data_IF_947015614167
#
_entry.id   IF_947015614167
#
_cell.length_a   1.000
_cell.length_b   1.000
_cell.length_c   1.000
_cell.angle_alpha   90.00
_cell.angle_beta   90.00
_cell.angle_gamma   90.00
#
_symmetry.space_group_name_H-M   'P 1'
#
loop_
_entity.id
_entity.type
_entity.pdbx_description
1 polymer ?
#
# COMPACT_ATOMS: atom_id res chain seq x y z
N UNK A 1 -27.55 0.02 -2.94
CA UNK A 1 -26.76 -0.34 -3.30
C UNK A 1 -25.49 -1.01 -2.77
N UNK A 2 -24.96 -2.02 -2.36
CA UNK A 2 -23.61 -2.42 -1.76
C UNK A 2 -22.62 -1.37 -2.37
N UNK A 3 -21.90 -0.48 -2.28
CA UNK A 3 -20.68 -0.46 -3.15
C UNK A 3 -19.90 -1.60 -3.52
N UNK A 4 -19.59 -2.02 -4.19
CA UNK A 4 -18.93 -3.55 -4.30
C UNK A 4 -17.04 -3.00 -3.81
N UNK A 5 -16.81 -4.31 -2.71
CA UNK A 5 -15.24 -3.98 -2.65
C UNK A 5 -14.77 -4.37 -4.45
N UNK A 6 -14.05 -2.74 -4.62
CA UNK A 6 -13.15 -3.40 -5.37
C UNK A 6 -11.90 -3.84 -4.77
N UNK A 7 -11.65 -5.18 -5.68
CA UNK A 7 -10.43 -5.84 -5.06
C UNK A 7 -10.08 -6.12 -6.52
N UNK A 8 -8.64 -6.06 -6.47
CA UNK A 8 -7.68 -6.30 -7.66
C UNK A 8 -6.36 -7.46 -6.67
N UNK A 9 -6.28 -9.03 -7.49
CA UNK A 9 -4.79 -9.76 -7.66
C UNK A 9 -4.18 -9.13 -8.56
N UNK A 10 -3.29 -9.57 -8.39
CA UNK A 10 -1.79 -9.46 -9.45
C UNK A 10 -0.81 -10.17 -8.99
N UNK A 11 -0.02 -10.78 -9.66
CA UNK A 11 1.42 -11.41 -9.53
C UNK A 11 2.02 -10.20 -9.37
N UNK A 12 2.85 -9.69 -8.66
CA UNK A 12 4.02 -8.68 -8.29
C UNK A 12 5.27 -8.79 -9.12
N UNK A 13 5.66 -10.12 -8.49
CA UNK A 13 7.02 -10.74 -9.12
C UNK A 13 7.07 -12.26 -9.09
N UNK A 14 7.50 -12.66 -9.32
CA UNK A 14 8.14 -14.30 -8.98
C UNK A 14 8.06 -14.82 -7.97
N UNK A 15 8.04 -14.22 -7.08
CA UNK A 15 7.99 -14.72 -5.31
C UNK A 15 6.57 -14.20 -3.87
N UNK A 16 5.82 -13.34 -5.15
CA UNK A 16 4.86 -11.89 -4.48
C UNK A 16 3.94 -12.09 -5.22
N UNK A 17 2.60 -12.70 -4.44
CA UNK A 17 1.28 -12.06 -4.56
C UNK A 17 0.62 -10.62 -3.99
N UNK A 18 0.31 -9.77 -5.04
CA UNK A 18 -0.23 -8.65 -4.40
C UNK A 18 -1.80 -8.44 -4.57
N UNK A 19 -2.17 -8.64 -3.19
CA UNK A 19 -3.78 -8.35 -3.26
C UNK A 19 -4.03 -6.87 -2.51
N UNK A 20 -4.79 -5.73 -3.49
CA UNK A 20 -5.32 -4.64 -3.32
C UNK A 20 -6.74 -4.65 -2.61
N UNK A 21 -7.30 -4.17 -2.18
CA UNK A 21 -8.66 -4.05 -1.51
C UNK A 21 -9.55 -2.85 -1.28
N UNK A 22 -10.02 -2.12 -1.69
CA UNK A 22 -10.40 -0.56 -1.24
C UNK A 22 -11.85 -0.66 -0.17
N UNK A 23 -11.68 -0.25 0.62
CA UNK A 23 -12.45 -0.46 2.18
C UNK A 23 -13.35 1.38 1.48
N UNK A 24 -14.66 1.20 1.28
CA UNK A 24 -14.75 2.70 1.10
C UNK A 24 -15.12 2.45 2.68
N UNK A 25 -15.26 3.90 3.04
CA UNK A 25 -15.76 4.44 4.76
C UNK A 25 -17.31 5.43 4.16
N UNK A 26 -18.28 4.72 4.68
CA UNK A 26 -19.79 4.98 4.64
C UNK A 26 -19.61 5.88 5.63
N UNK A 27 -20.84 6.78 5.55
CA UNK A 27 -21.09 7.94 6.24
C UNK A 27 -21.80 7.61 7.71
N UNK A 28 -21.65 6.34 8.23
CA UNK A 28 -22.47 5.70 9.00
C UNK A 28 -21.46 5.44 10.19
N UNK A 29 -22.07 5.83 11.90
CA UNK A 29 -20.83 6.09 12.53
C UNK A 29 -19.49 4.86 12.62
N UNK A 30 -20.01 3.71 12.84
CA UNK A 30 -18.92 2.68 12.10
C UNK A 30 -19.64 1.82 10.73
N UNK A 31 -18.51 1.21 10.34
CA UNK A 31 -18.22 0.77 9.37
C UNK A 31 -17.83 -0.92 9.32
N UNK A 32 -18.77 -2.15 8.82
CA UNK A 32 -17.68 -3.27 9.10
C UNK A 32 -18.01 -3.74 7.68
N UNK A 33 -16.97 -4.09 7.57
CA UNK A 33 -16.17 -5.77 6.57
C UNK A 33 -16.19 -6.91 7.13
N UNK A 34 -16.38 -7.95 5.87
CA UNK A 34 -15.76 -9.17 6.96
C UNK A 34 -15.61 -9.87 5.35
N UNK A 35 -14.33 -10.02 5.19
CA UNK A 35 -13.37 -10.83 3.31
C UNK A 35 -13.19 -11.96 4.22
N UNK A 36 -13.61 -12.87 3.48
CA UNK A 36 -12.88 -14.46 3.42
C UNK A 36 -11.75 -14.46 2.09
N UNK A 37 -10.76 -14.65 1.72
CA UNK A 37 -10.10 -14.86 0.71
C UNK A 37 -9.59 -16.23 1.00
N UNK A 38 -10.08 -17.36 -0.15
CA UNK A 38 -9.64 -18.56 -0.61
C UNK A 38 -8.50 -18.13 -1.27
N UNK A 39 -7.44 -19.84 -0.98
CA UNK A 39 -6.31 -19.58 -1.79
C UNK A 39 -6.28 -20.94 -2.05
N UNK A 40 -5.87 -22.05 -3.25
CA UNK A 40 -6.39 -23.21 -3.78
C UNK A 40 -4.55 -23.90 -3.76
N UNK A 41 -3.89 -24.24 -3.59
CA UNK A 41 -3.13 -24.52 -3.39
C UNK A 41 -2.85 -26.28 -4.14
N UNK A 42 -1.84 -26.40 -4.44
CA UNK A 42 -1.95 -27.80 -5.32
C UNK A 42 -0.72 -28.68 -4.50
N UNK A 43 -1.43 -29.57 -3.78
CA UNK A 43 -0.59 -30.36 -2.87
C UNK A 43 0.91 -31.01 -3.03
N UNK A 44 1.42 -31.13 -4.67
CA UNK A 44 2.86 -31.32 -4.62
C UNK A 44 4.09 -30.07 -4.17
N UNK A 45 3.49 -28.82 -3.47
CA UNK A 45 4.10 -27.48 -3.27
C UNK A 45 4.18 -28.47 -1.55
N UNK A 46 3.52 -29.03 -0.76
CA UNK A 46 3.57 -29.49 0.66
C UNK A 46 3.54 -28.47 1.65
N UNK A 47 2.47 -27.81 1.16
CA UNK A 47 1.98 -26.60 1.80
C UNK A 47 0.83 -27.01 2.96
N UNK A 48 0.89 -27.40 3.87
CA UNK A 48 -0.26 -27.87 4.95
C UNK A 48 -0.49 -28.12 6.59
N UNK A 49 -0.76 -27.65 7.14
CA UNK A 49 -1.33 -27.18 8.61
C UNK A 49 0.17 -27.74 9.22
N UNK A 50 0.91 -28.91 8.87
CA UNK A 50 1.74 -29.16 9.44
C UNK A 50 3.57 -28.28 9.02
N UNK A 51 3.27 -27.98 8.00
CA UNK A 51 4.72 -27.76 7.18
C UNK A 51 4.74 -26.01 6.72
N UNK A 52 3.27 -25.34 6.92
CA UNK A 52 3.05 -23.62 6.95
C UNK A 52 2.06 -23.43 7.86
N UNK A 53 2.45 -23.24 8.91
CA UNK A 53 1.60 -23.21 10.35
C UNK A 53 1.55 -22.08 9.96
N UNK A 54 0.13 -21.31 10.76
CA UNK A 54 -0.32 -20.06 10.87
C UNK A 54 0.78 -19.02 11.17
N UNK A 55 1.65 -18.90 11.68
CA UNK A 55 2.65 -18.17 12.16
C UNK A 55 3.56 -17.67 11.08
N UNK A 56 3.83 -18.90 9.79
CA UNK A 56 4.84 -18.81 8.69
C UNK A 56 3.92 -17.80 7.91
N UNK A 57 2.70 -17.83 7.94
CA UNK A 57 1.75 -17.59 6.99
C UNK A 57 2.07 -16.14 7.29
N UNK A 58 1.62 -15.63 8.34
CA UNK A 58 1.25 -14.05 9.30
C UNK A 58 2.84 -13.62 8.87
N UNK A 59 4.01 -14.28 9.16
CA UNK A 59 5.44 -13.50 8.76
C UNK A 59 5.75 -13.27 7.45
N UNK A 60 4.92 -14.18 6.75
CA UNK A 60 5.27 -13.65 5.06
C UNK A 60 3.97 -12.71 4.41
N UNK A 61 3.26 -12.56 5.15
CA UNK A 61 2.28 -11.51 5.40
C UNK A 61 2.53 -9.47 5.42
N UNK A 62 2.41 -9.25 4.53
CA UNK A 62 3.05 -7.79 4.36
C UNK A 62 1.45 -7.18 4.32
N UNK A 63 1.16 -6.32 5.25
CA UNK A 63 -0.17 -5.68 5.49
C UNK A 63 0.36 -4.13 5.25
N UNK A 64 0.26 -3.61 4.23
CA UNK A 64 -0.18 -1.97 3.57
C UNK A 64 -0.94 -1.09 3.98
N UNK A 65 -1.64 -0.64 4.63
CA UNK A 65 -2.81 0.44 4.94
C UNK A 65 -2.50 1.55 4.45
N UNK A 66 -3.22 2.27 3.58
CA UNK A 66 -2.97 3.57 3.16
C UNK A 66 -4.36 4.22 2.60
N UNK A 67 -4.37 5.87 2.95
CA UNK A 67 -5.44 6.40 2.14
C UNK A 67 -5.39 6.56 0.87
N UNK A 68 -6.45 5.85 -0.21
CA UNK A 68 -6.43 6.56 -1.77
C UNK A 68 -6.73 7.43 -1.77
N UNK A 69 -5.23 8.49 -2.82
CA UNK A 69 -5.06 9.26 -2.80
C UNK A 69 -6.53 10.54 -3.64
N UNK A 70 -6.52 11.53 -3.13
CA UNK A 70 -7.81 11.92 -4.03
C UNK A 70 -7.36 12.53 -4.92
N UNK A 71 -8.45 12.95 -5.88
CA UNK A 71 -8.46 12.67 -7.09
C UNK A 71 -9.05 14.54 -6.95
N UNK A 72 -8.42 15.57 -7.33
CA UNK A 72 -8.80 16.80 -7.65
C UNK A 72 -8.36 16.83 -9.41
N UNK A 73 -9.17 17.67 -10.13
CA UNK A 73 -8.62 18.52 -11.06
C UNK A 73 -7.75 19.39 -11.36
N UNK A 74 -7.60 19.84 -12.14
CA UNK A 74 -6.21 21.29 -11.89
C UNK A 74 -7.03 21.98 -11.37
N UNK A 75 -7.97 22.77 -12.18
CA UNK A 75 -9.16 23.56 -11.35
C UNK A 75 -9.05 23.25 -9.99
N UNK A 76 -9.78 22.68 -9.79
CA UNK A 76 -9.72 21.95 -8.02
C UNK A 76 -8.16 22.19 -7.35
N UNK A 77 -7.17 21.94 -7.78
CA UNK A 77 -6.11 21.88 -6.96
C UNK A 77 -5.06 23.76 -6.94
N UNK A 78 -5.21 24.49 -8.30
CA UNK A 78 -5.72 26.03 -8.36
C UNK A 78 -6.26 26.60 -6.97
N UNK A 79 -7.88 26.41 -7.05
CA UNK A 79 -8.41 27.09 -6.49
C UNK A 79 -9.31 26.77 -4.90
N UNK A 80 -9.62 25.31 -5.36
CA UNK A 80 -9.90 25.14 -4.08
C UNK A 80 -9.38 25.11 -2.95
N UNK A 81 -9.81 26.11 -2.03
CA UNK A 81 -10.02 26.42 -0.18
C UNK A 81 -9.29 25.26 0.44
N UNK A 82 -9.42 23.87 0.36
CA UNK A 82 -8.49 22.84 1.03
C UNK A 82 -7.41 21.72 -0.20
N UNK A 83 -7.54 22.36 -1.37
CA UNK A 83 -6.12 22.26 -1.91
C UNK A 83 -4.98 22.53 -1.26
N UNK A 84 -3.93 21.31 -1.36
CA UNK A 84 -2.85 21.62 -1.08
C UNK A 84 -1.99 23.04 -1.67
N UNK A 85 -1.88 22.98 -2.11
CA UNK A 85 -1.24 24.02 -3.14
C UNK A 85 -1.96 25.38 -2.57
N UNK A 86 -3.44 25.70 -1.95
CA UNK A 86 -3.68 26.82 -1.70
C UNK A 86 -3.58 27.10 -0.09
N UNK A 87 -3.63 25.58 0.82
CA UNK A 87 -3.08 25.55 2.01
C UNK A 87 -1.46 26.06 2.18
N UNK A 88 -0.94 25.74 1.61
CA UNK A 88 0.35 26.00 1.43
C UNK A 88 0.85 27.29 1.10
N UNK A 89 0.18 28.15 0.06
CA UNK A 89 -0.02 29.45 0.30
C UNK A 89 0.03 30.02 1.53
N UNK A 90 -1.46 30.03 1.88
CA UNK A 90 -2.40 30.59 3.03
C UNK A 90 -0.92 30.10 4.60
N UNK A 91 -0.69 28.99 4.16
CA UNK A 91 0.57 28.84 5.31
C UNK A 91 1.28 30.07 5.42
N UNK A 92 2.14 30.25 4.08
CA UNK A 92 3.54 31.17 3.98
C UNK A 92 2.77 32.54 3.99
N UNK A 93 1.67 32.71 4.01
CA UNK A 93 1.24 34.37 4.07
C UNK A 93 1.58 34.92 5.43
N UNK A 94 1.78 33.78 6.53
CA UNK A 94 2.42 33.63 8.42
C UNK A 94 3.87 33.91 8.46
N UNK A 95 4.87 34.63 9.07
CA UNK A 95 5.71 34.20 9.31
C UNK A 95 5.89 32.80 10.25
N UNK A 96 7.04 32.13 9.56
CA UNK A 96 7.24 31.18 10.19
C UNK A 96 8.39 30.82 11.03
N UNK A 97 7.84 30.65 12.69
CA UNK A 97 8.49 30.57 13.62
C UNK A 97 9.68 29.59 13.25
N UNK A 98 11.06 29.32 13.89
CA UNK A 98 11.75 28.48 14.00
C UNK A 98 11.33 27.45 15.01
N UNK A 99 10.76 27.87 15.76
CA UNK A 99 10.42 26.92 17.11
C UNK A 99 8.87 26.33 16.70
N UNK A 100 8.25 26.36 15.71
CA UNK A 100 7.29 26.00 15.67
C UNK A 100 6.50 24.48 14.64
N UNK A 101 7.12 23.04 15.51
CA UNK A 101 7.06 22.04 14.42
C UNK A 101 5.55 21.23 14.38
N UNK A 102 4.24 22.17 14.74
CA UNK A 102 3.38 21.91 14.31
C UNK A 102 3.18 22.85 12.82
N UNK A 103 3.53 24.04 12.18
CA UNK A 103 3.19 24.86 11.18
C UNK A 103 4.33 23.77 9.98
N UNK A 104 5.49 23.12 10.95
CA UNK A 104 6.40 22.68 9.67
C UNK A 104 6.22 21.27 9.63
N UNK A 105 5.45 20.51 10.58
CA UNK A 105 4.74 19.21 10.29
C UNK A 105 3.80 19.57 9.21
N UNK A 106 2.73 19.90 9.07
CA UNK A 106 1.16 20.34 8.55
C UNK A 106 2.19 20.83 7.07
N UNK A 107 3.05 21.94 6.83
CA UNK A 107 3.86 22.09 5.60
C UNK A 107 4.47 20.96 4.51
N UNK A 108 5.33 19.63 5.54
CA UNK A 108 5.78 18.79 4.86
C UNK A 108 4.63 17.61 4.32
N UNK A 109 3.64 17.43 5.03
CA UNK A 109 2.62 16.80 4.80
C UNK A 109 1.82 17.61 3.61
N UNK A 110 1.68 18.69 3.57
CA UNK A 110 1.08 19.65 2.25
C UNK A 110 1.98 19.41 0.71
N UNK A 111 2.92 19.59 0.90
CA UNK A 111 4.05 19.37 -0.12
C UNK A 111 4.23 17.78 -0.59
N UNK A 112 4.40 16.72 0.53
CA UNK A 112 4.06 15.64 -0.10
C UNK A 112 2.33 15.22 -0.62
N UNK A 113 1.65 15.84 -0.35
CA UNK A 113 0.24 15.78 -0.61
C UNK A 113 -0.11 16.10 -2.09
N UNK A 114 0.58 17.42 -2.46
CA UNK A 114 0.37 18.36 -3.47
C UNK A 114 0.76 17.39 -4.66
N UNK A 115 2.08 16.78 -3.96
CA UNK A 115 3.17 16.00 -4.89
C UNK A 115 2.38 14.66 -5.51
N UNK A 116 1.48 14.03 -4.75
CA UNK A 116 0.64 12.81 -4.74
C UNK A 116 -0.39 12.93 -5.73
N UNK A 117 -1.18 13.92 -5.24
CA UNK A 117 -2.49 14.42 -5.88
C UNK A 117 -1.73 15.01 -7.70
N UNK A 118 -0.86 15.70 -7.63
CA UNK A 118 -0.40 16.26 -8.83
C UNK A 118 -0.41 14.92 -9.78
N UNK A 119 0.34 14.28 -9.89
CA UNK A 119 0.46 13.26 -10.83
C UNK A 119 -0.42 12.77 -10.86
N UNK A 120 -1.46 12.13 -10.43
CA UNK A 120 -2.97 11.66 -10.66
C UNK A 120 -3.64 13.07 -11.98
N UNK A 121 -3.73 14.22 -11.11
CA UNK A 121 -4.58 15.21 -11.74
C UNK A 121 -3.70 15.40 -12.88
N UNK A 122 -2.67 15.19 -13.29
CA UNK A 122 -1.86 15.45 -15.02
C UNK A 122 -2.44 14.44 -15.79
N UNK A 123 -1.61 12.77 -15.27
CA UNK A 123 -2.05 11.78 -16.00
C UNK A 123 -3.60 11.62 -16.42
N UNK A 124 -4.60 11.84 -15.48
CA UNK A 124 -5.94 12.16 -15.94
C UNK A 124 -6.65 13.17 -16.67
N UNK A 125 -5.97 14.41 -16.83
CA UNK A 125 -5.95 14.89 -17.89
C UNK A 125 -5.48 15.23 -19.27
N UNK A 126 -4.14 14.57 -19.31
CA UNK A 126 -4.32 14.35 -20.40
C UNK A 126 -4.41 13.49 -21.26
N UNK A 127 -4.79 12.12 -20.47
CA UNK A 127 -5.27 11.11 -21.05
C UNK A 127 -7.09 11.29 -21.32
N UNK A 128 -8.07 12.07 -20.14
CA UNK A 128 -9.38 12.36 -20.62
C UNK A 128 -8.98 13.40 -21.80
N UNK A 129 -8.35 14.68 -22.01
CA UNK A 129 -8.07 15.11 -22.82
C UNK A 129 -7.54 14.67 -24.45
N UNK A 130 -6.99 13.94 -24.54
CA UNK A 130 -6.43 13.29 -25.74
C UNK A 130 -7.62 12.55 -25.97
N UNK A 131 -8.20 11.07 -25.54
CA UNK A 131 -9.42 10.74 -25.75
C UNK A 131 -10.64 11.29 -26.22
N UNK A 132 -10.80 12.54 -25.37
CA UNK A 132 -12.12 13.29 -26.07
C UNK A 132 -11.53 13.68 -27.07
N UNK A 133 -10.42 14.25 -27.61
CA UNK A 133 -10.11 14.90 -28.87
C UNK A 133 -10.34 13.88 -29.85
N UNK A 134 -9.94 12.69 -29.63
CA UNK A 134 -9.96 11.70 -30.58
C UNK A 134 -11.11 10.86 -30.51
N UNK A 135 -12.04 10.90 -29.80
CA UNK A 135 -13.13 10.57 -29.92
C UNK A 135 -14.46 11.31 -30.39
N UNK A 136 -14.27 12.70 -30.88
CA UNK A 136 -14.55 13.40 -31.48
C UNK A 136 -14.63 13.00 -33.48
N UNK A 137 -13.32 12.49 -33.36
CA UNK A 137 -12.95 11.52 -34.57
C UNK A 137 -13.54 10.15 -35.22
N UNK A 138 -14.86 9.38 -34.28
CA UNK A 138 -15.09 8.02 -34.75
C UNK A 138 -16.59 8.48 -35.69
N UNK A 139 -16.07 7.94 -36.88
CA UNK A 139 -17.02 8.29 -37.90
C UNK A 139 -18.07 7.78 -37.73
N UNK A 140 -20.15 8.60 -37.28
CA UNK A 140 -20.98 8.17 -37.49
C UNK A 140 -21.04 8.42 -39.21
N UNK A 141 -20.78 7.35 -39.94
CA UNK A 141 -21.67 7.44 -41.24
C UNK A 141 -20.40 7.74 -42.48
N UNK A 142 -20.52 6.81 -43.43
CA UNK A 142 -19.65 6.81 -44.73
C UNK A 142 -18.95 8.03 -45.18
N UNK A 143 -17.86 8.02 -45.62
CA UNK A 143 -16.89 8.75 -46.65
C UNK A 143 -16.65 9.61 -46.66
N UNK A 144 -16.36 10.44 -45.65
CA UNK A 144 -16.07 11.75 -44.52
C UNK A 144 -14.12 11.30 -44.35
N UNK A 145 -13.38 12.14 -44.90
CA UNK A 145 -12.18 11.92 -44.28
C UNK A 145 -12.21 12.77 -43.00
N UNK A 146 -12.19 11.95 -41.89
CA UNK A 146 -12.06 12.29 -40.39
C UNK A 146 -11.25 13.31 -40.56
N UNK A 147 -11.25 14.69 -40.43
CA UNK A 147 -10.26 15.32 -40.11
C UNK A 147 -10.09 15.65 -38.51
N UNK A 148 -9.12 15.00 -38.14
CA UNK A 148 -8.50 15.64 -37.02
C UNK A 148 -8.48 16.66 -36.98
N UNK A 149 -9.18 17.59 -36.12
CA UNK A 149 -9.15 19.43 -36.02
C UNK A 149 -7.75 19.34 -35.01
N UNK A 150 -6.70 19.54 -35.59
CA UNK A 150 -5.34 19.42 -35.29
C UNK A 150 -5.51 20.69 -34.17
N UNK A 151 -6.17 22.07 -34.71
CA UNK A 151 -6.35 22.94 -33.73
C UNK A 151 -7.05 22.60 -32.46
N UNK A 152 -7.90 21.56 -32.32
CA UNK A 152 -8.48 21.07 -30.93
C UNK A 152 -7.44 20.21 -29.95
N UNK A 153 -6.60 19.55 -30.55
CA UNK A 153 -5.55 18.89 -30.11
C UNK A 153 -4.45 19.80 -29.44
N UNK A 154 -4.20 20.90 -30.20
CA UNK A 154 -3.13 21.89 -30.07
C UNK A 154 -3.45 23.06 -29.11
N UNK A 155 -4.67 23.00 -28.78
CA UNK A 155 -5.62 23.74 -27.82
C UNK A 155 -5.63 23.04 -26.86
N UNK A 156 -5.66 21.83 -26.75
CA UNK A 156 -5.86 21.22 -25.48
C UNK A 156 -4.23 21.02 -24.69
N UNK A 157 -3.88 20.58 -25.46
CA UNK A 157 -1.68 20.40 -25.36
C UNK A 157 -1.27 21.21 -24.34
N UNK A 158 -1.46 23.20 -25.53
CA UNK A 158 -1.48 24.55 -25.20
C UNK A 158 -2.08 24.73 -23.55
N UNK A 159 -3.12 24.29 -23.21
CA UNK A 159 -4.17 24.75 -21.89
C UNK A 159 -3.10 23.80 -20.94
N UNK A 160 -2.91 22.30 -21.53
CA UNK A 160 -2.38 21.49 -20.55
C UNK A 160 -0.94 21.55 -20.08
N UNK A 161 -0.31 22.17 -20.99
CA UNK A 161 1.59 22.86 -20.74
C UNK A 161 1.35 24.62 -19.78
N UNK A 162 0.29 25.13 -19.99
CA UNK A 162 0.13 26.29 -19.33
C UNK A 162 -0.27 25.93 -18.05
N UNK A 163 -1.06 25.28 -17.40
CA UNK A 163 -1.76 24.79 -16.70
C UNK A 163 -0.66 23.97 -15.37
N UNK A 164 0.23 23.18 -16.03
CA UNK A 164 1.44 22.62 -15.71
C UNK A 164 2.70 24.02 -15.35
N UNK A 165 2.43 25.18 -16.03
CA UNK A 165 3.50 26.18 -15.49
C UNK A 165 2.78 26.69 -14.59
N UNK A 166 1.59 27.07 -14.48
CA UNK A 166 0.98 27.83 -13.62
C UNK A 166 0.98 27.15 -12.16
N UNK A 167 0.79 26.08 -11.65
CA UNK A 167 1.01 25.11 -10.70
C UNK A 167 2.21 25.22 -10.12
N UNK A 168 3.47 25.21 -11.22
CA UNK A 168 5.04 24.99 -10.83
C UNK A 168 5.00 26.24 -10.44
N UNK A 169 4.74 27.44 -11.51
CA UNK A 169 4.96 28.70 -11.40
C UNK A 169 4.55 29.02 -9.08
N UNK A 170 3.38 28.30 -8.99
CA UNK A 170 2.58 28.99 -7.76
C UNK A 170 3.64 28.24 -6.70
N UNK A 171 3.96 26.73 -6.97
CA UNK A 171 4.66 26.51 -5.90
C UNK A 171 6.45 27.03 -5.88
N UNK A 172 6.87 26.90 -7.10
CA UNK A 172 7.90 27.43 -6.82
C UNK A 172 8.17 29.40 -6.62
N UNK A 173 7.69 29.85 -6.35
CA UNK A 173 7.19 31.26 -5.72
C UNK A 173 7.63 31.20 -4.16
N UNK A 174 7.08 29.82 -3.70
CA UNK A 174 8.12 30.03 -2.32
C UNK A 174 9.30 29.66 -2.25
N UNK A 175 10.20 29.29 -3.25
CA UNK A 175 11.54 28.92 -3.08
C UNK A 175 12.45 29.80 -2.58
N UNK A 176 12.43 31.29 -2.81
CA UNK A 176 13.31 32.30 -1.97
C UNK A 176 12.95 32.23 -0.63
N UNK A 177 11.85 31.94 0.28
CA UNK A 177 11.36 32.06 1.63
C UNK A 177 12.24 30.80 1.99
N UNK A 178 12.11 29.42 1.63
CA UNK A 178 12.47 28.31 1.85
C UNK A 178 14.16 28.60 2.12
N UNK A 179 14.79 29.20 1.04
CA UNK A 179 16.46 28.82 1.44
C UNK A 179 16.98 30.31 2.23
N UNK A 180 15.84 30.52 2.55
CA UNK A 180 16.28 31.52 3.71
C UNK A 180 16.98 30.88 5.34
N UNK A 181 18.01 31.92 6.20
CA UNK A 181 18.56 31.38 7.04
C UNK A 181 17.34 30.45 8.56
N UNK A 182 16.38 31.31 8.16
CA UNK A 182 15.63 31.22 10.23
C UNK A 182 15.12 30.03 9.36
N UNK A 183 14.94 29.25 8.34
CA UNK A 183 13.66 28.36 8.28
C UNK A 183 14.20 26.65 8.76
N UNK A 184 13.67 25.67 9.24
CA UNK A 184 14.07 24.60 9.93
C UNK A 184 14.62 24.02 8.42
N UNK A 185 15.80 23.22 9.02
CA UNK A 185 16.24 22.32 8.03
C UNK A 185 15.03 21.49 7.38
N UNK A 186 14.64 20.47 8.19
CA UNK A 186 13.55 19.88 7.82
C UNK A 186 12.69 20.23 6.70
N UNK A 187 12.46 21.24 6.90
CA UNK A 187 11.42 21.88 6.09
C UNK A 187 11.86 22.27 4.64
N UNK A 188 13.11 22.96 4.41
CA UNK A 188 14.15 23.21 3.73
C UNK A 188 14.63 22.03 2.73
N UNK A 189 14.65 21.03 3.23
CA UNK A 189 14.91 19.11 2.37
C UNK A 189 13.65 18.67 2.38
N UNK A 190 12.43 18.96 2.74
CA UNK A 190 11.41 18.12 2.24
C UNK A 190 10.89 19.37 0.97
N UNK A 191 10.92 20.39 1.03
CA UNK A 191 10.47 21.36 0.18
C UNK A 191 11.55 21.09 -1.29
N UNK A 192 12.97 20.79 -0.89
CA UNK A 192 13.72 20.15 -2.32
C UNK A 192 13.60 18.82 -2.57
N UNK A 193 13.20 17.62 -1.68
CA UNK A 193 12.66 16.76 -1.76
C UNK A 193 11.41 16.44 -3.07
N UNK A 194 10.29 17.74 -2.72
CA UNK A 194 9.43 17.87 -2.69
C UNK A 194 9.03 18.21 -4.51
N UNK A 195 10.05 19.46 -4.58
CA UNK A 195 10.23 19.58 -5.96
C UNK A 195 10.72 18.77 -6.90
N UNK A 196 12.06 18.84 -6.43
CA UNK A 196 12.22 17.23 -7.46
C UNK A 196 11.35 16.05 -8.25
N UNK A 197 10.60 15.42 -6.80
CA UNK A 197 9.27 15.03 -7.32
C UNK A 197 8.52 15.47 -7.95
N UNK A 198 8.00 16.88 -7.90
CA UNK A 198 7.33 17.44 -8.65
C UNK A 198 7.96 17.43 -10.57
N UNK A 199 8.91 18.00 -10.13
CA UNK A 199 9.62 17.74 -11.19
C UNK A 199 10.05 16.56 -12.15
N UNK A 200 9.92 15.36 -11.78
CA UNK A 200 9.99 14.10 -12.58
C UNK A 200 8.68 13.74 -12.94
N UNK A 201 7.39 13.98 -12.33
CA UNK A 201 6.36 14.38 -12.91
C UNK A 201 5.96 14.81 -13.90
N UNK A 202 6.21 15.93 -13.80
CA UNK A 202 5.92 17.29 -14.84
C UNK A 202 6.65 16.42 -16.27
N UNK A 203 7.93 16.39 -16.14
CA UNK A 203 9.01 15.78 -17.14
C UNK A 203 8.41 14.45 -18.07
N UNK A 204 7.80 13.40 -17.14
CA UNK A 204 7.30 12.15 -17.18
C UNK A 204 6.05 12.40 -18.15
N UNK A 205 5.08 13.09 -17.62
CA UNK A 205 3.93 13.81 -18.11
C UNK A 205 3.92 14.14 -19.30
N UNK A 206 4.98 15.05 -19.80
CA UNK A 206 5.24 15.86 -21.28
C UNK A 206 5.75 14.78 -21.81
N UNK A 207 6.80 14.39 -21.41
CA UNK A 207 7.14 13.11 -22.51
C UNK A 207 6.19 12.45 -22.63
N UNK A 208 5.28 11.59 -21.80
CA UNK A 208 3.78 10.88 -22.20
C UNK A 208 3.02 11.92 -23.27
N UNK A 209 2.85 13.02 -23.38
CA UNK A 209 2.02 13.77 -24.33
C UNK A 209 3.19 14.21 -25.48
N UNK A 210 4.31 13.82 -25.57
CA UNK A 210 5.28 13.96 -27.01
C UNK A 210 5.18 12.26 -27.48
N UNK A 211 5.26 11.57 -26.37
CA UNK A 211 4.68 10.26 -27.55
C UNK A 211 3.40 10.01 -27.72
N UNK A 212 2.67 10.55 -27.18
CA UNK A 212 0.84 10.20 -27.93
C UNK A 212 0.85 11.29 -29.46
N UNK A 213 1.65 12.52 -29.22
CA UNK A 213 1.78 13.56 -30.28
C UNK A 213 2.60 12.48 -31.61
N UNK A 214 3.93 11.93 -31.35
CA UNK A 214 4.57 11.07 -32.23
C UNK A 214 3.75 9.39 -32.69
N UNK A 215 2.97 8.78 -31.79
CA UNK A 215 2.49 7.83 -32.32
C UNK A 215 1.46 7.91 -33.03
N UNK A 216 0.73 9.71 -33.05
CA UNK A 216 -0.39 10.19 -33.91
C UNK A 216 -0.01 9.94 -35.57
N UNK A 217 -0.82 9.10 -35.86
CA UNK A 217 -0.98 9.39 -37.80
C UNK A 217 -1.14 10.70 -38.25
N UNK A 218 -0.59 11.69 -37.66
CA UNK A 218 -1.03 13.26 -38.35
C UNK A 218 0.32 13.88 -37.95
N UNK A 219 1.02 14.01 -39.42
CA UNK A 219 2.72 14.53 -39.53
C UNK A 219 2.24 16.13 -38.71
N UNK A 220 1.62 16.94 -39.41
CA UNK A 220 1.24 18.39 -39.41
C UNK A 220 1.24 18.56 -37.29
N UNK A 221 0.42 17.96 -36.59
CA UNK A 221 0.10 17.59 -35.17
C UNK A 221 1.52 17.59 -34.63
N UNK A 222 2.51 16.81 -35.08
CA UNK A 222 4.08 16.71 -34.41
C UNK A 222 4.73 17.71 -34.71
N UNK A 223 4.77 18.47 -36.02
CA UNK A 223 5.73 19.61 -36.64
C UNK A 223 5.15 20.85 -35.39
N UNK A 224 3.46 21.03 -35.53
CA UNK A 224 2.96 22.36 -34.71
C UNK A 224 3.39 22.23 -33.51
N UNK A 225 3.63 20.96 -32.68
CA UNK A 225 3.43 20.45 -31.29
C UNK A 225 4.84 20.13 -30.48
N UNK A 226 5.50 19.59 -31.08
CA UNK A 226 6.53 19.11 -31.05
C UNK A 226 7.61 20.35 -30.30
N UNK A 227 7.71 21.30 -30.80
CA UNK A 227 8.38 22.64 -30.57
C UNK A 227 7.98 23.24 -29.19
N UNK A 228 6.75 23.47 -28.80
CA UNK A 228 6.37 23.42 -27.56
C UNK A 228 6.32 22.47 -26.33
N UNK A 229 6.36 21.22 -26.92
CA UNK A 229 6.18 19.99 -25.60
C UNK A 229 7.99 20.04 -25.24
N UNK A 230 8.68 20.39 -26.62
CA UNK A 230 10.54 19.98 -26.52
C UNK A 230 10.83 21.60 -25.97
N UNK A 231 10.00 22.68 -26.00
CA UNK A 231 10.64 23.95 -25.15
C UNK A 231 9.92 23.54 -23.25
N UNK A 232 8.81 23.23 -23.48
CA UNK A 232 8.34 22.69 -21.65
C UNK A 232 9.82 21.98 -20.86
N UNK A 233 9.68 20.80 -21.70
CA UNK A 233 10.87 19.90 -21.57
C UNK A 233 12.08 20.27 -21.24
N UNK A 234 12.68 21.51 -21.84
CA UNK A 234 13.99 21.69 -22.24
C UNK A 234 14.33 22.88 -20.46
N UNK A 235 12.87 23.76 -20.66
CA UNK A 235 12.65 24.74 -19.55
C UNK A 235 12.79 23.67 -17.94
N UNK A 236 12.13 22.72 -18.21
CA UNK A 236 11.95 21.76 -16.77
C UNK A 236 13.34 20.79 -16.72
N UNK A 237 14.11 20.65 -17.51
CA UNK A 237 15.56 20.46 -17.84
C UNK A 237 16.62 21.63 -16.72
N UNK A 238 16.15 22.82 -17.32
CA UNK A 238 17.33 23.87 -17.11
C UNK A 238 17.18 23.69 -15.61
N UNK A 239 15.60 23.76 -15.06
CA UNK A 239 15.60 24.20 -13.65
C UNK A 239 16.61 22.74 -13.06
N UNK A 240 16.50 21.91 -13.49
CA UNK A 240 16.94 21.04 -12.57
C UNK A 240 18.46 20.60 -13.11
N UNK A 241 18.89 21.50 -13.56
CA UNK A 241 20.75 21.74 -13.80
C UNK A 241 20.79 22.74 -12.83
N UNK A 242 19.98 24.04 -12.81
CA UNK A 242 19.95 24.49 -11.66
C UNK A 242 19.76 24.42 -10.32
N UNK A 243 19.44 23.38 -10.22
CA UNK A 243 18.69 22.89 -8.97
C UNK A 243 20.02 22.00 -8.34
N UNK A 244 20.71 21.26 -8.92
CA UNK A 244 21.37 20.11 -9.07
C UNK A 244 20.77 18.80 -8.71
N UNK A 245 19.67 18.92 -9.61
CA UNK A 245 18.54 17.39 -9.27
C UNK A 245 19.32 16.52 -10.38
N UNK A 246 19.05 15.25 -10.26
CA UNK A 246 19.19 14.03 -11.17
C UNK A 246 18.95 14.28 -12.35
N UNK A 247 19.29 14.11 -13.54
CA UNK A 247 18.31 14.11 -15.05
C UNK A 247 19.31 13.28 -15.73
N UNK A 248 18.22 11.86 -16.53
CA UNK A 248 18.56 10.87 -17.10
C UNK A 248 18.99 11.55 -18.61
N UNK A 249 18.36 12.57 -19.13
CA UNK A 249 18.46 13.24 -20.39
C UNK A 249 19.82 13.79 -20.35
N UNK A 250 19.58 14.14 -19.50
CA UNK A 250 20.85 15.29 -19.32
C UNK A 250 22.58 14.36 -19.17
N UNK A 251 22.31 13.26 -18.33
CA UNK A 251 23.41 11.81 -18.33
C UNK A 251 23.54 11.75 -19.46
N UNK A 252 22.72 11.17 -20.57
CA UNK A 252 22.91 10.78 -21.86
C UNK A 252 23.48 11.14 -22.73
N UNK A 253 22.84 12.83 -22.83
CA UNK A 253 24.13 13.98 -23.88
C UNK A 253 25.00 14.57 -23.71
N UNK A 254 25.45 13.88 -22.53
CA UNK A 254 26.97 14.30 -21.93
C UNK A 254 27.64 12.69 -22.62
N UNK A 255 27.03 11.61 -22.16
CA UNK A 255 27.98 10.58 -22.42
C UNK A 255 27.57 9.91 -24.13
N UNK A 256 27.03 10.62 -24.39
CA UNK A 256 26.77 10.24 -26.01
C UNK A 256 28.18 11.33 -26.61
N UNK A 257 28.26 12.48 -25.96
CA UNK A 257 29.55 13.31 -26.85
C UNK A 257 30.84 13.03 -26.21
N UNK A 258 30.73 11.93 -25.36
CA UNK A 258 32.20 11.16 -24.80
C UNK A 258 32.62 9.81 -24.64
N UNK A 259 32.66 9.66 -25.75
CA UNK A 259 32.54 8.65 -27.22
C UNK A 259 32.01 7.35 -26.84
N UNK A 260 31.94 6.31 -28.32
CA UNK A 260 31.07 5.60 -28.74
C UNK A 260 32.05 4.03 -27.93
N UNK A 261 32.06 3.70 -26.32
CA UNK A 261 33.07 2.66 -25.93
C UNK A 261 32.60 1.17 -26.75
N UNK A 262 33.78 0.16 -27.48
CA UNK A 262 32.81 -0.42 -27.78
C UNK A 262 32.97 -1.71 -26.32
N UNK A 263 31.52 -2.44 -26.60
CA UNK A 263 30.82 -3.58 -25.96
C UNK A 263 31.60 -4.76 -25.02
N UNK A 264 31.91 -5.53 -24.90
CA UNK A 264 32.50 -6.48 -24.34
C UNK A 264 31.43 -7.49 -23.89
N UNK A 265 30.96 -8.84 -23.65
CA UNK A 265 30.09 -9.45 -23.33
C UNK A 265 29.51 -9.31 -21.80
N UNK A 266 30.77 -8.77 -20.84
CA UNK A 266 30.11 -9.18 -19.42
C UNK A 266 30.49 -7.72 -18.50
N UNK A 267 30.87 -6.30 -19.01
CA UNK A 267 30.80 -5.55 -18.92
C UNK A 267 29.41 -4.47 -18.55
N UNK A 268 29.12 -4.62 -17.29
CA UNK A 268 27.94 -3.38 -16.61
C UNK A 268 28.44 -2.38 -17.85
N UNK A 269 27.72 -1.94 -18.56
CA UNK A 269 27.87 -0.08 -18.66
C UNK A 269 28.11 0.91 -17.83
N UNK A 270 28.63 1.88 -17.34
CA UNK A 270 28.43 3.13 -16.85
C UNK A 270 27.33 3.39 -16.94
N UNK A 271 27.08 3.29 -17.84
CA UNK A 271 24.79 3.89 -18.60
C UNK A 271 24.12 2.94 -17.93
N UNK A 272 24.30 1.42 -17.44
CA UNK A 272 23.36 0.88 -17.04
C UNK A 272 23.34 1.24 -14.99
N UNK A 273 24.55 1.19 -14.86
CA UNK A 273 24.58 1.90 -13.09
C UNK A 273 23.82 3.04 -12.96
N UNK A 274 24.27 3.95 -13.78
CA UNK A 274 23.48 5.35 -13.78
C UNK A 274 21.88 5.26 -14.10
N UNK A 275 21.56 4.51 -14.58
CA UNK A 275 20.14 4.28 -14.65
C UNK A 275 19.79 3.17 -13.31
N UNK A 276 20.23 2.45 -13.02
CA UNK A 276 19.70 1.66 -11.92
C UNK A 276 19.67 2.58 -10.79
N UNK A 277 21.30 3.67 -10.06
CA UNK A 277 20.63 4.59 -9.56
C UNK A 277 19.99 5.74 -9.45
N UNK A 278 19.34 6.04 -11.12
CA UNK A 278 18.47 7.29 -10.89
C UNK A 278 17.30 6.48 -10.91
N UNK A 279 16.75 5.03 -11.28
CA UNK A 279 15.53 4.37 -11.26
C UNK A 279 15.06 4.39 -9.34
N UNK A 280 16.36 4.00 -8.80
CA UNK A 280 15.96 3.72 -7.20
C UNK A 280 15.93 4.64 -6.63
N UNK A 281 16.64 6.36 -7.01
CA UNK A 281 16.35 7.68 -6.35
C UNK A 281 14.99 8.01 -6.88
N UNK A 282 13.93 7.90 -8.03
CA UNK A 282 12.60 8.44 -8.20
C UNK A 282 12.06 7.55 -7.17
N UNK A 283 12.29 6.06 -7.10
CA UNK A 283 11.61 5.28 -6.24
C UNK A 283 11.17 5.88 -4.41
N UNK A 284 12.54 5.98 -4.40
CA UNK A 284 12.83 7.23 -2.74
C UNK A 284 11.94 8.38 -2.81
N UNK A 285 11.75 9.14 -3.77
CA UNK A 285 11.39 10.15 -3.88
C UNK A 285 9.76 9.99 -4.08
N UNK A 286 9.45 8.81 -4.62
CA UNK A 286 7.61 8.37 -4.70
C UNK A 286 7.83 7.80 -3.02
N UNK A 287 8.02 7.14 -2.67
CA UNK A 287 7.94 6.58 -0.81
C UNK A 287 7.66 8.00 -0.27
N UNK A 288 8.74 8.69 -0.26
CA UNK A 288 8.83 9.61 0.64
C UNK A 288 7.59 10.58 0.52
N UNK A 289 6.89 11.03 -1.02
CA UNK A 289 6.00 11.42 -0.79
C UNK A 289 4.67 10.75 -1.36
N UNK A 290 4.45 9.43 -0.97
CA UNK A 290 3.60 8.63 -0.64
C UNK A 290 3.60 9.00 0.97
N UNK A 291 4.16 8.81 1.47
CA UNK A 291 4.59 8.18 2.81
C UNK A 291 3.41 9.22 3.99
N UNK A 292 2.26 10.05 3.28
CA UNK A 292 1.65 11.11 4.10
C UNK A 292 0.69 9.96 3.97
N UNK A 293 0.26 9.14 2.99
CA UNK A 293 -1.02 8.60 2.74
C UNK A 293 -1.13 7.21 3.40
N UNK A 294 0.28 6.78 3.94
CA UNK A 294 0.53 5.46 4.55
C UNK A 294 -0.33 5.38 6.09
N UNK A 295 -0.99 4.81 7.00
CA UNK A 295 -1.38 4.49 7.90
C UNK A 295 -0.53 3.78 8.74
N UNK A 296 -0.24 3.97 10.05
CA UNK A 296 0.31 2.82 10.81
C UNK A 296 -0.68 1.72 11.29
N UNK A 297 -0.36 0.80 11.14
CA UNK A 297 -0.26 -0.40 11.36
C UNK A 297 0.02 -1.39 12.39
N UNK A 298 -0.06 -1.79 13.87
CA UNK A 298 0.47 -2.43 14.35
C UNK A 298 -0.21 -3.85 14.89
N UNK A 299 0.80 -4.95 14.75
CA UNK A 299 0.27 -6.22 15.18
C UNK A 299 0.34 -6.30 16.27
N UNK A 300 -0.88 -6.77 16.86
CA UNK A 300 -0.96 -7.06 18.57
C UNK A 300 -1.21 -8.46 18.31
N UNK A 301 -1.05 -9.55 19.42
CA UNK A 301 -1.68 -10.63 19.37
C UNK A 301 -2.55 -10.74 20.78
N UNK A 302 -4.01 -10.93 19.94
CA UNK A 302 -5.40 -11.25 20.29
C UNK A 302 -4.55 -12.24 21.68
N UNK A 303 -4.64 -12.07 23.16
CA UNK A 303 -5.33 -12.75 23.73
C UNK A 303 -4.43 -13.56 25.04
N UNK A 304 -3.43 -13.12 25.15
CA UNK A 304 -2.55 -13.31 26.55
C UNK A 304 -2.94 -13.00 27.85
N UNK A 305 -4.31 -12.64 27.88
CA UNK A 305 -5.00 -12.78 29.07
C UNK A 305 -5.99 -13.64 29.57
N UNK A 306 -6.76 -14.28 28.07
CA UNK A 306 -7.43 -15.18 28.45
C UNK A 306 -6.97 -16.55 28.60
N UNK A 307 -5.43 -16.49 27.63
CA UNK A 307 -4.99 -17.84 27.65
C UNK A 307 -4.38 -18.11 29.60
N UNK A 308 -3.56 -16.98 29.94
CA UNK A 308 -3.15 -17.24 31.12
C UNK A 308 -4.33 -17.54 32.30
N UNK A 309 -5.71 -17.08 32.24
CA UNK A 309 -6.51 -17.32 32.85
C UNK A 309 -7.51 -19.18 32.89
N UNK A 310 -7.24 -19.26 31.48
CA UNK A 310 -7.54 -20.94 31.21
C UNK A 310 -6.09 -21.86 31.56
N UNK A 311 -5.02 -21.30 31.37
CA UNK A 311 -3.72 -21.98 32.36
C UNK A 311 -3.82 -21.66 33.42
N UNK A 312 -4.20 -20.93 34.63
CA UNK A 312 -4.56 -20.76 35.72
C UNK A 312 -5.66 -22.00 36.24
N UNK A 313 -6.71 -22.00 35.73
CA UNK A 313 -7.60 -22.59 36.15
C UNK A 313 -7.31 -24.58 35.66
N UNK A 314 -6.50 -24.75 34.29
CA UNK A 314 -5.84 -25.92 34.67
C UNK A 314 -4.79 -26.23 35.23
N UNK A 315 -4.12 -25.51 35.93
CA UNK A 315 -3.08 -25.40 36.93
C UNK A 315 -4.22 -26.06 38.44
N UNK A 316 -5.47 -25.26 38.70
CA UNK A 316 -5.87 -25.14 39.63
C UNK A 316 -6.65 -26.75 39.95
N UNK A 317 -6.87 -27.21 38.58
CA UNK A 317 -7.70 -28.75 38.65
C UNK A 317 -6.32 -29.46 39.04
N UNK A 318 -5.31 -29.39 38.52
CA UNK A 318 -4.48 -30.61 38.34
C UNK A 318 -4.03 -30.49 39.62
N UNK A 319 -4.04 -29.23 41.03
CA UNK A 319 -3.53 -29.48 41.71
C UNK A 319 -4.74 -30.11 43.48
N UNK A 320 -6.12 -29.37 43.16
CA UNK A 320 -6.66 -30.48 43.58
C UNK A 320 -7.26 -31.86 43.38
N UNK A 321 -6.62 -32.39 42.12
CA UNK A 321 -6.71 -33.64 41.71
C UNK A 321 -5.47 -34.47 42.90
N UNK A 322 -3.93 -33.63 42.84
CA UNK A 322 -3.20 -34.26 43.40
C UNK A 322 -3.12 -34.40 44.64
N UNK A 323 -4.00 -32.88 45.81
CA UNK A 323 -4.16 -33.44 46.68
C UNK A 323 -4.93 -34.48 47.28
N UNK A 324 -6.14 -34.48 46.33
CA UNK A 324 -6.95 -35.07 46.88
C UNK A 324 -6.45 -37.06 46.61
N UNK A 325 -5.62 -37.08 45.56
CA UNK A 325 -4.87 -38.51 45.75
C UNK A 325 -3.76 -38.73 46.61
N UNK A 326 -3.41 -37.23 46.93
CA UNK A 326 -2.22 -37.75 48.50
C UNK A 326 -3.08 -37.51 49.45
N UNK A 327 -4.03 -37.54 50.11
CA UNK A 327 -4.57 -37.08 51.50
C UNK A 327 -5.74 -39.13 50.93
N UNK A 328 -6.09 -39.52 49.76
CA UNK A 328 -6.32 -41.08 50.05
C UNK A 328 -5.33 -42.15 50.14
N UNK A 329 -4.39 -41.83 49.64
CA UNK A 329 -2.94 -42.26 49.92
C UNK A 329 -2.83 -42.71 51.09
N UNK A 330 -2.56 -41.35 52.00
CA UNK A 330 -2.05 -41.28 53.13
C UNK A 330 -3.37 -41.75 53.97
N UNK A 331 -4.41 -41.99 53.42
CA UNK A 331 -5.87 -42.41 54.33
C UNK A 331 -5.43 -43.95 54.22
N UNK A 332 -5.39 -44.76 52.90
CA UNK A 332 -4.99 -45.89 52.80
C UNK A 332 -3.84 -46.45 53.27
N UNK A 333 -2.40 -45.97 53.42
CA UNK A 333 -1.19 -46.38 53.61
C UNK A 333 -0.81 -45.81 54.73
N UNK A 334 -1.28 -45.34 55.19
CA UNK A 334 -1.03 -44.90 56.69
C UNK A 334 0.34 -43.78 56.10
N UNK A 335 0.87 -43.24 57.22
CA UNK A 335 2.48 -42.25 57.18
C UNK A 335 3.89 -42.75 56.90
N UNK A 336 4.36 -42.39 55.99
CA UNK A 336 5.93 -42.92 55.81
C UNK A 336 5.89 -44.37 55.17
N UNK A 337 5.18 -44.69 54.57
CA UNK A 337 5.07 -46.13 53.83
C UNK A 337 5.97 -46.09 52.29
N UNK A 338 6.87 -47.16 52.13
CA UNK A 338 7.22 -47.21 50.16
C UNK A 338 5.98 -46.65 49.67
N UNK A 339 4.95 -47.35 49.31
CA UNK A 339 3.55 -47.46 48.41
C UNK A 339 2.55 -45.79 48.65
N UNK A 340 3.17 -44.84 49.91
CA UNK A 340 2.89 -44.06 49.78
C UNK A 340 3.68 -42.72 49.30
N UNK A 341 4.67 -43.13 49.09
CA UNK A 341 5.91 -42.22 48.43
C UNK A 341 5.55 -42.72 46.82
N UNK A 342 5.61 -43.78 46.47
CA UNK A 342 5.60 -44.15 45.01
C UNK A 342 4.21 -44.07 44.69
N UNK A 343 2.97 -43.73 45.32
CA UNK A 343 1.47 -43.19 45.08
C UNK A 343 1.96 -41.56 44.92
N UNK A 344 2.65 -41.04 46.03
CA UNK A 344 2.59 -39.41 45.88
C UNK A 344 3.69 -38.94 44.50
N UNK A 345 4.70 -39.74 44.17
CA UNK A 345 5.50 -39.56 43.17
C UNK A 345 4.81 -39.62 41.19
N UNK A 346 3.71 -41.02 41.75
CA UNK A 346 3.18 -40.99 40.54
C UNK A 346 1.55 -40.12 40.57
N UNK A 347 1.33 -39.46 41.40
CA UNK A 347 0.28 -38.59 41.56
C UNK A 347 0.16 -37.17 41.19
N UNK A 348 2.13 -37.18 41.43
CA UNK A 348 2.80 -35.52 40.71
C UNK A 348 3.26 -35.65 39.51
N UNK A 349 3.19 -36.86 38.51
CA UNK A 349 3.45 -37.20 37.49
C UNK A 349 2.12 -37.20 36.75
N UNK A 350 1.05 -37.48 37.30
CA UNK A 350 -0.69 -37.03 36.96
C UNK A 350 -1.02 -35.84 36.82
N UNK A 351 -0.31 -34.77 38.07
CA UNK A 351 -1.15 -33.39 38.27
C UNK A 351 -0.19 -32.92 36.84
N UNK A 352 0.98 -33.47 36.38
CA UNK A 352 1.82 -32.44 35.59
C UNK A 352 1.25 -32.70 34.57
N UNK A 353 0.79 -33.81 33.98
CA UNK A 353 0.79 -34.38 32.63
C UNK A 353 -1.42 -33.85 32.77
N UNK A 354 -2.23 -34.04 33.49
CA UNK A 354 -3.05 -33.47 33.38
C UNK A 354 -2.94 -31.72 33.13
N UNK A 355 -2.07 -30.91 33.73
CA UNK A 355 -1.51 -29.30 33.34
C UNK A 355 -1.13 -28.92 32.01
N UNK A 356 -0.59 -29.96 31.27
CA UNK A 356 -0.14 -30.09 29.60
C UNK A 356 -1.23 -30.16 28.93
N UNK A 357 -2.44 -31.54 29.55
CA UNK A 357 -3.26 -31.69 28.48
C UNK A 357 -4.19 -30.32 28.66
N UNK A 358 -4.66 -29.90 29.56
CA UNK A 358 -5.38 -28.84 29.92
C UNK A 358 -4.85 -27.77 29.37
N UNK A 359 -3.60 -27.64 29.01
CA UNK A 359 -3.02 -26.12 28.56
C UNK A 359 -3.13 -26.40 26.92
N UNK A 360 -2.82 -27.23 26.58
CA UNK A 360 -2.95 -27.60 24.97
C UNK A 360 -4.02 -27.76 24.43
N UNK A 361 -5.28 -28.05 25.28
CA UNK A 361 -6.63 -28.08 25.11
C UNK A 361 -7.44 -26.71 25.25
N UNK A 362 -6.45 -26.14 26.39
CA UNK A 362 -7.20 -24.32 25.83
C UNK A 362 -6.62 -23.76 24.87
N UNK A 363 -5.92 -23.53 24.45
CA UNK A 363 -4.97 -23.50 23.28
C UNK A 363 -5.77 -23.77 21.92
N UNK A 364 -5.85 -24.81 22.05
CA UNK A 364 -6.63 -25.52 20.46
C UNK A 364 -7.88 -24.92 20.61
N UNK A 365 -8.65 -24.79 21.73
CA UNK A 365 -9.81 -24.29 21.91
C UNK A 365 -9.95 -22.72 21.61
N UNK A 366 -8.83 -22.02 22.66
CA UNK A 366 -8.76 -20.68 22.12
C UNK A 366 -9.17 -20.19 20.43
N UNK A 367 -7.87 -20.99 19.80
CA UNK A 367 -7.86 -20.79 17.89
C UNK A 367 -8.82 -21.01 17.63
N UNK A 368 -9.96 -21.99 17.78
CA UNK A 368 -10.69 -22.44 17.31
C UNK A 368 -11.81 -20.94 17.53
N UNK A 369 -11.89 -20.16 18.48
CA UNK A 369 -12.71 -19.60 18.60
C UNK A 369 -12.89 -17.93 18.02
N UNK A 370 -11.45 -17.50 18.53
CA UNK A 370 -10.95 -16.57 18.63
C UNK A 370 -10.13 -15.80 16.99
N UNK A 371 -9.70 -14.93 16.96
CA UNK A 371 -8.74 -14.03 15.62
C UNK A 371 -7.44 -14.71 15.88
N UNK A 372 -6.50 -15.05 15.49
CA UNK A 372 -5.02 -15.59 15.47
C UNK A 372 -4.61 -13.58 15.64
N UNK A 373 -4.73 -12.76 15.14
CA UNK A 373 -4.04 -11.47 15.26
C UNK A 373 -5.22 -10.44 15.73
N UNK A 374 -5.04 -9.11 16.23
CA UNK A 374 -5.58 -7.90 15.86
C UNK A 374 -4.43 -6.57 15.35
N UNK A 375 -5.06 -6.43 14.43
CA UNK A 375 -4.07 -4.85 13.92
C UNK A 375 -5.04 -3.79 14.18
N UNK A 376 -4.92 -2.49 14.57
CA UNK A 376 -5.28 -1.51 15.13
C UNK A 376 -5.10 0.03 14.23
N UNK A 377 -5.64 0.41 13.38
CA UNK A 377 -5.34 1.10 12.34
C UNK A 377 -5.65 2.86 12.82
N UNK A 378 -3.87 3.36 12.65
CA UNK A 378 -4.28 4.64 13.56
C UNK A 378 -3.45 5.84 12.61
N UNK A 379 -3.48 7.13 12.75
CA UNK A 379 -2.71 7.81 12.03
C UNK A 379 -1.12 7.57 12.33
N UNK A 380 -0.13 8.54 11.56
CA UNK A 380 1.10 8.18 11.42
C UNK A 380 1.56 8.65 13.05
N UNK A 381 1.18 9.41 13.28
CA UNK A 381 1.58 10.52 14.98
C UNK A 381 0.89 9.78 16.17
N UNK A 382 -0.14 8.48 15.52
CA UNK A 382 -0.81 7.43 16.26
C UNK A 382 -2.03 8.29 17.03
N UNK A 383 -1.79 9.33 17.42
CA UNK A 383 -3.24 10.60 17.68
C UNK A 383 -4.55 9.82 17.33
N UNK A 384 -5.00 9.72 16.15
CA UNK A 384 -6.25 9.08 16.32
C UNK A 384 -6.43 7.78 15.24
N UNK A 385 -7.06 7.08 16.47
CA UNK A 385 -7.70 5.55 16.36
C UNK A 385 -8.72 5.35 15.24
N UNK A 386 -8.46 4.54 13.71
CA UNK A 386 -9.30 5.16 12.87
C UNK A 386 -9.93 3.88 12.54
N UNK A 387 -9.47 2.88 13.22
CA UNK A 387 -10.37 1.32 12.87
C UNK A 387 -9.51 0.01 13.36
N UNK A 388 -10.05 -1.10 13.51
CA UNK A 388 -9.37 -2.29 13.62
C UNK A 388 -9.60 -3.31 12.53
N UNK A 389 -8.45 -4.19 12.32
CA UNK A 389 -8.67 -5.15 11.55
C UNK A 389 -8.46 -6.88 12.80
N UNK A 390 -9.20 -7.52 12.76
CA UNK A 390 -9.04 -9.29 13.33
C UNK A 390 -9.09 -9.83 11.75
N UNK A 391 -7.79 -10.88 11.88
CA UNK A 391 -7.26 -11.76 11.33
C UNK A 391 -6.96 -12.95 11.88
N UNK A 392 -7.53 -14.02 10.57
CA UNK A 392 -7.41 -15.64 11.23
C UNK A 392 -7.48 -16.45 9.65
N UNK A 393 -6.28 -17.44 10.03
CA UNK A 393 -5.77 -18.14 9.08
C UNK A 393 -6.38 -19.21 9.52
N UNK A 394 -6.76 -20.32 8.69
CA UNK A 394 -6.96 -21.41 8.54
C UNK A 394 -7.21 -22.28 7.50
N UNK A 395 -6.89 -23.64 7.86
CA UNK A 395 -6.80 -24.88 6.63
C UNK A 395 -8.35 -25.06 6.63
N UNK A 396 -8.81 -25.54 5.66
CA UNK A 396 -10.03 -25.77 5.32
C UNK A 396 -10.15 -27.40 4.47
N UNK A 397 -10.89 -28.33 5.10
CA UNK A 397 -11.38 -29.20 3.81
C UNK A 397 -12.25 -29.00 2.80
N UNK A 398 -12.28 -29.62 1.93
CA UNK A 398 -13.01 -29.21 0.83
C UNK A 398 -14.67 -29.53 1.08
N UNK A 399 -15.13 -30.31 2.29
CA UNK A 399 -16.36 -30.27 2.68
C UNK A 399 -16.90 -28.87 3.15
N UNK A 400 -15.77 -28.20 3.69
CA UNK A 400 -16.16 -27.16 4.81
C UNK A 400 -16.66 -25.75 3.56
N UNK A 401 -15.92 -25.94 2.18
CA UNK A 401 -16.29 -24.68 1.33
C UNK A 401 -17.20 -23.91 0.68
N UNK A 402 -17.91 -23.19 1.09
CA UNK A 402 -18.86 -22.36 0.64
C UNK A 402 -19.30 -22.88 -0.48
N UNK A 403 -20.38 -23.34 -0.99
CA UNK A 403 -20.82 -23.70 -2.52
C UNK A 403 -20.71 -22.34 -3.18
N UNK A 404 -20.98 -21.32 -3.02
CA UNK A 404 -20.64 -19.93 -4.12
C UNK A 404 -19.06 -20.02 -4.45
N UNK A 405 -18.21 -20.49 -3.38
CA UNK A 405 -16.89 -20.31 -3.05
C UNK A 405 -16.36 -21.71 -4.60
N UNK A 406 -16.90 -22.82 -4.30
CA UNK A 406 -17.16 -24.27 -5.02
C UNK A 406 -16.99 -23.59 -6.27
N UNK A 407 -18.33 -22.87 -6.48
CA UNK A 407 -18.91 -23.13 -8.02
C UNK A 407 -18.39 -21.66 -8.65
N UNK A 408 -17.49 -20.68 -8.20
CA UNK A 408 -16.41 -19.84 -8.86
C UNK A 408 -15.19 -20.40 -8.73
N UNK A 409 -14.96 -21.15 -8.24
CA UNK A 409 -13.63 -21.97 -8.54
C UNK A 409 -13.90 -22.70 -9.67
N UNK A 410 -14.59 -24.02 -9.94
CA UNK A 410 -14.99 -24.80 -10.99
C UNK A 410 -15.42 -24.26 -12.57
N UNK A 411 -16.11 -22.81 -12.42
CA UNK A 411 -16.10 -21.85 -13.61
C UNK A 411 -14.70 -21.16 -14.40
N UNK A 412 -13.77 -21.56 -12.84
CA UNK A 412 -12.70 -20.60 -13.22
C UNK A 412 -11.31 -21.74 -14.09
N UNK A 413 -11.52 -23.36 -13.89
CA UNK A 413 -10.61 -24.08 -14.35
C UNK A 413 -11.28 -24.58 -15.75
N UNK A 414 -9.81 -24.40 -16.52
CA UNK A 414 -9.77 -24.59 -18.37
C UNK A 414 -10.11 -25.77 -18.80
N UNK A 415 -9.94 -26.70 -18.07
CA UNK A 415 -10.03 -28.56 -18.35
C UNK A 415 -10.85 -29.19 -17.35
N UNK A 416 -11.89 -30.14 -17.64
CA UNK A 416 -12.49 -31.10 -16.90
C UNK A 416 -11.46 -32.02 -15.84
N UNK A 417 -10.34 -32.41 -16.49
CA UNK A 417 -8.99 -33.29 -16.23
C UNK A 417 -8.46 -32.43 -15.21
N UNK A 418 -8.38 -31.27 -14.70
CA UNK A 418 -8.32 -30.36 -13.66
C UNK A 418 -9.13 -30.71 -11.90
N UNK A 419 -10.60 -31.06 -12.58
CA UNK A 419 -11.62 -31.19 -11.69
C UNK A 419 -11.73 -32.78 -10.80
N UNK A 420 -11.22 -33.74 -11.44
CA UNK A 420 -10.91 -35.06 -11.40
C UNK A 420 -9.72 -35.40 -10.63
N UNK A 421 -8.93 -34.57 -10.81
CA UNK A 421 -6.88 -35.48 -10.24
C UNK A 421 -6.61 -34.91 -9.12
N UNK A 422 -6.44 -33.38 -8.82
CA UNK A 422 -5.57 -33.06 -8.01
C UNK A 422 -6.16 -33.04 -6.65
N UNK A 423 -5.72 -33.44 -5.23
CA UNK A 423 -6.25 -33.15 -4.12
C UNK A 423 -5.78 -31.40 -4.26
N UNK A 424 -5.90 -30.91 -2.99
CA UNK A 424 -5.51 -28.83 -3.43
C UNK A 424 -5.55 -29.35 -1.26
N UNK A 425 -4.86 -27.92 -0.95
CA UNK A 425 -4.72 -28.00 0.28
C UNK A 425 -5.05 -26.29 0.36
N UNK A 426 -6.09 -25.88 0.78
CA UNK A 426 -7.31 -24.53 0.74
C UNK A 426 -6.70 -23.81 2.09
N UNK A 427 -6.38 -22.80 1.35
CA UNK A 427 -6.23 -21.68 3.08
C UNK A 427 -7.83 -20.82 2.99
N UNK A 428 -8.17 -20.97 4.26
CA UNK A 428 -9.40 -19.34 4.10
C UNK A 428 -8.63 -18.34 4.79
N UNK A 429 -8.60 -17.42 4.47
CA UNK A 429 -7.59 -16.24 5.18
C UNK A 429 -8.82 -15.10 5.71
N UNK A 430 -9.52 -15.29 6.54
CA UNK A 430 -10.73 -14.16 6.92
C UNK A 430 -10.53 -12.52 8.22
N UNK A 431 -10.84 -12.05 7.49
CA UNK A 431 -10.69 -10.20 8.01
C UNK A 431 -11.77 -9.48 8.13
N UNK A 432 -11.65 -9.33 9.68
CA UNK A 432 -12.88 -8.82 9.82
C UNK A 432 -12.44 -7.40 10.30
N UNK A 433 -12.78 -6.27 9.29
CA UNK A 433 -12.30 -4.67 9.39
C UNK A 433 -13.54 -4.15 10.13
N UNK A 434 -13.49 -3.60 10.95
CA UNK A 434 -13.92 -2.51 11.50
C UNK A 434 -13.45 -0.68 11.51
N UNK A 435 -13.84 0.20 10.67
CA UNK A 435 -13.70 1.19 10.49
C UNK A 435 -14.63 2.51 11.39
N UNK A 436 -14.37 3.86 11.94
CA UNK A 436 -14.73 4.30 12.41
C UNK A 436 -14.81 5.83 11.88
N UNK A 437 -15.93 6.13 10.50
CA UNK A 437 -16.12 7.25 10.07
C UNK A 437 -15.92 8.13 10.62
N UNK A 438 -16.76 8.76 11.98
CA UNK A 438 -16.18 10.26 12.96
C UNK A 438 -14.47 10.40 12.88
N UNK A 439 -13.03 9.84 13.12
CA UNK A 439 -12.32 9.66 13.21
C UNK A 439 -11.55 10.00 11.97
N UNK A 440 -12.35 9.55 11.00
CA UNK A 440 -11.66 9.86 9.40
C UNK A 440 -12.17 11.28 8.93
N UNK A 441 -13.37 12.02 9.48
CA UNK A 441 -13.15 13.10 8.94
C UNK A 441 -12.52 14.63 10.21
N UNK A 442 -11.90 13.55 11.23
CA UNK A 442 -10.97 14.41 11.92
C UNK A 442 -9.37 14.52 11.17
N UNK A 443 -9.20 13.64 10.52
CA UNK A 443 -7.91 13.70 9.26
C UNK A 443 -7.75 14.50 8.24
N UNK A 444 -8.30 15.19 7.92
CA UNK A 444 -8.81 16.26 6.71
C UNK A 444 -8.01 17.08 6.69
#
# INVERSE_FOLDING_TARGET
MLQAIRQRVRIHDRYQLEIKIEYPVLPSKRTHYHLNTYLFIPHNLAINELSYPTSEFYRRLQNYIRFKTPVLSAAELLHDPVAPLQLIDRIWQKPIASDDPETVTLLVEQFKLLRAILRRTLDRRLQKGWRKATAADQPKGNGGRATVTVDHLESMLTEHVAVIEEIVARFRRHQPKVEGESIPERLQRSYRLTDEAISVVIEGNLLHAMRLVAESTVPELNERLAPLLATAIQNELAHRQQQGYRSLLLQRDKQKKASPAIKGPWQQSAADEANERYLYHLSLLKKYTSSVLYLSSLPQAEDETVEHLLFALAAGISMIFATLLAFYAQSVYGNFTASLFIALVVGYMFKDRIKEIGRSRSKSLLRRYFYDRRVYISTLDRQQRLGRVREKMTFLREQELPTQVKAAYTMGQISPIEIDGYSEHIIRYSRNVRLIADAFRKVR
#
